data_IF_109481450903
#
_entry.id   IF_109481450903
#
_cell.length_a   1.000
_cell.length_b   1.000
_cell.length_c   1.000
_cell.angle_alpha   90.00
_cell.angle_beta   90.00
_cell.angle_gamma   90.00
#
_symmetry.space_group_name_H-M   'P 1'
#
loop_
_entity.id
_entity.type
_entity.pdbx_description
1 polymer ?
#
# COMPACT_ATOMS: atom_id res chain seq x y z
N UNK A 1 9.12 -17.92 3.48
CA UNK A 1 9.02 -17.70 4.50
C UNK A 1 7.02 -17.22 4.60
N UNK A 2 6.93 -17.50 6.21
CA UNK A 2 5.50 -17.23 6.66
C UNK A 2 5.43 -16.26 7.41
N UNK A 3 4.74 -15.77 7.34
CA UNK A 3 4.32 -14.39 8.66
C UNK A 3 2.61 -14.46 8.63
N UNK A 4 2.50 -15.13 9.88
CA UNK A 4 0.70 -15.27 10.51
C UNK A 4 0.19 -13.79 10.84
N UNK A 5 -0.56 -13.50 10.52
CA UNK A 5 -0.88 -12.04 10.87
C UNK A 5 -2.53 -12.63 12.16
N UNK A 6 -2.53 -12.42 13.39
CA UNK A 6 -3.39 -12.95 14.23
C UNK A 6 -4.45 -11.52 14.61
N UNK A 7 -5.51 -11.18 13.07
CA UNK A 7 -6.30 -10.13 13.58
C UNK A 7 -7.49 -11.03 13.29
N UNK A 8 -8.71 -10.19 13.63
CA UNK A 8 -10.13 -10.50 13.42
C UNK A 8 -10.65 -11.81 12.93
N UNK A 9 -9.99 -11.63 12.01
CA UNK A 9 -10.08 -12.81 10.87
C UNK A 9 -8.76 -13.01 10.36
N UNK A 10 -8.29 -14.00 10.99
CA UNK A 10 -6.54 -14.56 10.85
C UNK A 10 -6.21 -14.71 9.44
N UNK A 11 -4.96 -15.14 8.71
CA UNK A 11 -4.42 -14.99 7.29
C UNK A 11 -3.06 -14.48 7.47
N UNK A 12 -2.49 -15.38 6.45
CA UNK A 12 -0.99 -15.69 6.42
C UNK A 12 -0.43 -15.13 5.13
N UNK A 13 0.50 -14.48 5.00
CA UNK A 13 1.62 -13.90 4.48
C UNK A 13 2.87 -15.14 3.74
N UNK A 14 2.27 -15.12 2.90
CA UNK A 14 3.55 -16.47 1.92
C UNK A 14 4.43 -15.80 1.28
N UNK A 15 5.83 -15.81 1.46
CA UNK A 15 6.90 -15.01 1.00
C UNK A 15 7.33 -16.16 -0.14
N UNK A 16 7.65 -16.38 -1.15
CA UNK A 16 9.11 -17.08 -1.93
C UNK A 16 8.70 -16.92 -3.40
N UNK A 17 9.94 -17.06 -4.01
CA UNK A 17 9.84 -16.82 -5.47
C UNK A 17 9.06 -18.16 -6.09
N UNK A 18 8.29 -17.99 -7.36
CA UNK A 18 7.78 -18.85 -7.97
C UNK A 18 6.19 -19.07 -7.09
N UNK A 19 6.02 -18.18 -6.59
CA UNK A 19 4.44 -18.79 -5.78
C UNK A 19 2.93 -18.54 -6.63
N UNK A 20 3.31 -17.65 -7.16
CA UNK A 20 2.45 -17.34 -8.61
C UNK A 20 1.98 -18.36 -9.23
N UNK A 21 2.63 -19.75 -9.98
CA UNK A 21 2.65 -21.32 -9.95
C UNK A 21 2.01 -21.57 -8.94
N UNK A 22 1.54 -21.62 -7.83
CA UNK A 22 1.04 -22.45 -6.66
C UNK A 22 -0.31 -21.45 -6.52
N UNK A 23 -0.41 -20.58 -7.13
CA UNK A 23 -1.60 -19.61 -6.93
C UNK A 23 -2.69 -20.46 -6.42
N UNK A 24 -3.17 -21.96 -7.27
CA UNK A 24 -4.09 -22.94 -6.49
C UNK A 24 -4.08 -23.68 -5.27
N UNK A 25 -2.89 -23.38 -4.41
CA UNK A 25 -3.22 -23.37 -2.99
C UNK A 25 -3.94 -22.79 -2.07
N UNK A 26 -4.10 -21.41 -2.68
CA UNK A 26 -4.67 -20.39 -2.09
C UNK A 26 -6.59 -20.25 -2.20
N UNK A 27 -6.88 -21.62 -3.20
CA UNK A 27 -8.24 -21.33 -3.40
C UNK A 27 -8.66 -22.39 -4.01
N UNK A 28 -9.56 -22.63 -2.83
CA UNK A 28 -10.58 -24.23 -3.02
C UNK A 28 -11.03 -24.63 -4.50
N UNK A 29 -10.71 -25.78 -4.54
CA UNK A 29 -10.61 -26.84 -5.75
C UNK A 29 -12.29 -26.94 -6.05
N UNK A 30 -12.71 -26.92 -6.75
CA UNK A 30 -14.35 -27.19 -7.67
C UNK A 30 -15.20 -25.74 -7.19
N UNK A 31 -14.41 -24.40 -7.04
CA UNK A 31 -14.92 -22.88 -7.15
C UNK A 31 -14.82 -22.38 -7.92
N UNK A 32 -14.96 -21.32 -8.09
CA UNK A 32 -14.43 -20.29 -9.32
C UNK A 32 -13.46 -19.11 -8.12
N UNK A 33 -12.61 -18.41 -9.56
CA UNK A 33 -11.97 -17.70 -8.79
C UNK A 33 -12.03 -16.00 -10.10
N UNK A 34 -12.61 -15.11 -9.77
CA UNK A 34 -12.24 -14.17 -10.74
C UNK A 34 -11.27 -13.65 -10.43
N UNK A 35 -9.99 -13.30 -11.40
CA UNK A 35 -8.97 -13.06 -11.15
C UNK A 35 -8.57 -11.58 -11.70
N UNK A 36 -8.75 -9.95 -11.13
CA UNK A 36 -9.10 -8.88 -11.04
C UNK A 36 -7.38 -8.46 -11.23
N UNK A 37 -7.07 -7.89 -12.69
CA UNK A 37 -5.76 -7.21 -12.50
C UNK A 37 -6.09 -6.10 -13.65
N UNK A 38 -4.98 -4.99 -14.08
CA UNK A 38 -4.67 -4.19 -15.14
C UNK A 38 -4.27 -4.36 -16.28
N UNK A 39 -4.20 -3.10 -16.89
CA UNK A 39 -3.63 -3.57 -18.63
C UNK A 39 -2.59 -3.67 -18.82
N UNK A 40 -1.42 -3.90 -18.04
CA UNK A 40 -0.06 -3.55 -17.82
C UNK A 40 0.65 -4.70 -17.15
N UNK A 41 0.06 -5.77 -16.38
CA UNK A 41 0.18 -6.64 -15.47
C UNK A 41 -0.71 -7.65 -16.50
N UNK A 42 -2.00 -7.82 -17.13
CA UNK A 42 -2.70 -8.33 -17.48
C UNK A 42 -1.51 -9.18 -18.67
N UNK A 43 -0.85 -8.92 -19.60
CA UNK A 43 0.24 -9.79 -20.62
C UNK A 43 1.01 -10.23 -19.88
N UNK A 44 1.58 -10.17 -18.83
CA UNK A 44 2.78 -10.46 -18.19
C UNK A 44 2.77 -11.83 -16.98
N UNK A 45 1.35 -11.60 -16.42
CA UNK A 45 1.01 -12.29 -15.59
C UNK A 45 0.04 -13.21 -15.46
N UNK A 46 -1.34 -12.83 -16.15
CA UNK A 46 -2.87 -13.01 -15.98
C UNK A 46 -2.85 -14.47 -16.35
N UNK A 47 -2.30 -14.74 -17.21
CA UNK A 47 -2.20 -16.50 -18.14
C UNK A 47 -1.64 -17.62 -16.95
N UNK A 48 -0.49 -17.09 -16.57
CA UNK A 48 -0.25 -17.66 -15.68
C UNK A 48 -0.84 -17.75 -14.53
N UNK A 49 -1.69 -16.92 -13.67
CA UNK A 49 -2.31 -16.93 -12.99
C UNK A 49 -3.30 -17.93 -13.06
N UNK A 50 -4.24 -17.91 -14.14
CA UNK A 50 -5.12 -18.74 -14.53
C UNK A 50 -4.63 -20.22 -14.81
N UNK A 51 -3.42 -20.12 -15.48
CA UNK A 51 -3.56 -21.72 -15.68
C UNK A 51 -2.74 -22.36 -14.36
N UNK A 52 -2.34 -21.72 -13.13
CA UNK A 52 -2.70 -22.43 -11.55
C UNK A 52 -3.48 -22.68 -11.06
N UNK A 53 -4.50 -21.46 -11.33
CA UNK A 53 -5.75 -21.49 -10.83
C UNK A 53 -6.58 -22.78 -11.22
N UNK A 54 -6.82 -23.20 -13.13
CA UNK A 54 -7.18 -24.21 -13.65
C UNK A 54 -6.59 -25.75 -13.31
N UNK A 55 -5.51 -25.37 -12.95
CA UNK A 55 -4.42 -26.58 -12.40
C UNK A 55 -4.96 -27.99 -11.08
N UNK A 56 -5.43 -26.37 -10.05
CA UNK A 56 -6.02 -26.94 -9.32
C UNK A 56 -7.74 -27.23 -9.02
N UNK A 57 -7.88 -27.51 -10.13
CA UNK A 57 -9.52 -27.72 -10.55
C UNK A 57 -10.37 -26.39 -10.36
N UNK A 58 -9.98 -24.91 -10.42
CA UNK A 58 -10.55 -24.27 -9.87
C UNK A 58 -10.40 -23.33 -11.38
N UNK A 59 -12.37 -22.77 -11.48
CA UNK A 59 -12.87 -22.18 -13.10
C UNK A 59 -12.26 -20.78 -12.61
N UNK A 60 -10.79 -20.37 -13.34
CA UNK A 60 -10.66 -18.83 -13.65
C UNK A 60 -11.16 -18.43 -14.28
N UNK A 61 -12.02 -17.34 -14.25
CA UNK A 61 -12.66 -16.22 -14.85
C UNK A 61 -11.46 -14.65 -14.88
N UNK A 62 -11.24 -14.28 -16.01
CA UNK A 62 -10.42 -13.31 -16.02
C UNK A 62 -11.01 -11.49 -15.86
N UNK A 63 -10.61 -10.73 -15.26
CA UNK A 63 -11.34 -9.48 -15.34
C UNK A 63 -9.88 -8.07 -15.17
N UNK A 64 -9.62 -7.71 -16.53
CA UNK A 64 -9.39 -6.46 -16.80
C UNK A 64 -9.58 -5.43 -16.41
N UNK A 65 -9.29 -4.40 -16.13
CA UNK A 65 -9.31 -2.89 -15.58
C UNK A 65 -8.54 -2.21 -16.42
N UNK A 66 -8.56 -1.08 -16.99
CA UNK A 66 -7.61 0.09 -16.57
C UNK A 66 -6.58 -0.07 -16.08
N UNK A 67 -5.14 0.49 -16.28
CA UNK A 67 -4.48 1.22 -15.44
C UNK A 67 -4.61 2.25 -14.58
N UNK A 68 -3.37 2.50 -13.37
CA UNK A 68 -3.86 4.06 -12.79
C UNK A 68 -4.91 4.03 -11.91
N UNK A 69 -4.58 5.26 -11.02
CA UNK A 69 -5.33 5.43 -9.73
C UNK A 69 -6.47 5.52 -10.53
N UNK A 70 -6.78 6.48 -11.41
CA UNK A 70 -8.58 6.79 -11.63
C UNK A 70 -9.25 5.74 -12.01
N UNK A 71 -8.63 4.46 -11.80
CA UNK A 71 -9.64 3.20 -11.95
C UNK A 71 -9.57 2.80 -10.08
N UNK A 72 -9.56 3.38 -9.26
CA UNK A 72 -10.33 3.03 -7.51
C UNK A 72 -11.62 4.14 -7.80
N UNK A 73 -12.36 3.77 -8.91
CA UNK A 73 -13.22 4.44 -9.15
C UNK A 73 -14.98 4.00 -9.11
N UNK A 74 -16.07 4.92 -8.14
CA UNK A 74 -17.06 4.12 -8.20
C UNK A 74 -17.35 3.93 -9.81
N UNK A 75 -17.57 3.93 -10.80
CA UNK A 75 -17.49 3.24 -11.86
C UNK A 75 -16.84 1.92 -11.97
N UNK A 76 -15.74 1.79 -12.20
CA UNK A 76 -15.12 0.73 -12.51
C UNK A 76 -15.32 -0.53 -10.80
N UNK A 77 -15.83 0.17 -9.90
CA UNK A 77 -16.14 -0.63 -8.53
C UNK A 77 -17.73 -1.27 -9.47
N UNK A 78 -18.93 -0.58 -9.76
CA UNK A 78 -19.94 -1.12 -10.41
C UNK A 78 -19.50 -2.09 -11.56
N UNK A 79 -19.17 -1.77 -12.09
CA UNK A 79 -18.18 -2.37 -13.40
C UNK A 79 -17.86 -4.04 -12.56
N UNK A 80 -17.00 -4.35 -11.76
CA UNK A 80 -16.29 -5.45 -11.18
C UNK A 80 -17.51 -6.30 -10.48
N UNK A 81 -18.43 -5.35 -9.74
CA UNK A 81 -19.47 -5.91 -9.28
C UNK A 81 -20.30 -6.68 -10.19
N UNK A 82 -20.58 -6.38 -11.50
CA UNK A 82 -21.69 -7.08 -12.52
C UNK A 82 -20.90 -8.23 -13.38
N UNK A 83 -19.37 -7.73 -13.19
CA UNK A 83 -18.17 -8.98 -13.76
C UNK A 83 -18.81 -10.07 -12.75
N UNK A 84 -18.68 -9.99 -11.60
CA UNK A 84 -19.04 -11.21 -10.15
C UNK A 84 -20.64 -11.52 -10.40
N UNK A 85 -21.17 -11.04 -10.73
CA UNK A 85 -22.65 -11.26 -11.20
C UNK A 85 -22.88 -12.22 -12.40
N UNK A 86 -22.28 -11.79 -13.31
CA UNK A 86 -22.27 -12.67 -15.02
C UNK A 86 -21.65 -13.31 -14.97
N UNK A 87 -20.35 -13.74 -13.77
CA UNK A 87 -19.36 -15.15 -13.64
C UNK A 87 -20.30 -16.26 -12.92
N UNK A 88 -21.38 -15.32 -11.61
CA UNK A 88 -22.01 -16.36 -11.00
C UNK A 88 -21.15 -16.75 -10.07
N UNK A 89 -20.43 -15.65 -9.49
CA UNK A 89 -19.76 -16.46 -7.93
C UNK A 89 -20.63 -16.21 -6.80
N UNK A 90 -20.79 -17.08 -5.95
CA UNK A 90 -20.94 -17.52 -5.06
C UNK A 90 -20.35 -17.31 -3.58
N UNK A 91 -20.93 -17.38 -2.16
CA UNK A 91 -20.14 -16.88 -0.99
C UNK A 91 -19.07 -18.28 -1.12
N UNK A 92 -19.12 -19.22 -1.55
CA UNK A 92 -17.84 -20.38 -1.84
C UNK A 92 -16.44 -19.44 -2.84
N UNK A 93 -16.76 -19.04 -3.58
CA UNK A 93 -15.74 -18.42 -4.52
C UNK A 93 -14.92 -17.51 -4.34
N UNK A 94 -13.81 -17.05 -5.04
CA UNK A 94 -12.60 -16.16 -4.30
C UNK A 94 -12.66 -14.89 -5.42
N UNK A 95 -12.20 -14.11 -5.16
CA UNK A 95 -11.59 -12.94 -6.00
C UNK A 95 -10.12 -13.09 -5.52
N UNK A 96 -9.52 -13.35 -6.42
CA UNK A 96 -8.16 -12.79 -6.52
C UNK A 96 -7.30 -11.75 -6.94
N UNK A 97 -6.96 -10.59 -6.43
CA UNK A 97 -6.35 -9.30 -6.81
C UNK A 97 -4.94 -9.11 -7.30
N UNK A 98 -4.78 -9.57 -8.43
CA UNK A 98 -3.17 -9.55 -8.88
C UNK A 98 -2.95 -8.00 -9.64
N UNK A 99 -2.12 -7.40 -8.65
CA UNK A 99 -1.54 -6.25 -9.10
C UNK A 99 -1.25 -5.38 -7.94
N UNK A 100 -0.69 -4.45 -8.42
CA UNK A 100 -0.53 -3.24 -7.79
C UNK A 100 -1.68 -2.99 -6.15
N UNK A 101 -1.57 -1.69 -5.67
CA UNK A 101 -2.36 -1.13 -4.67
C UNK A 101 -3.91 -0.71 -5.26
N UNK A 102 -4.16 -0.35 -6.13
CA UNK A 102 -5.25 0.01 -6.87
C UNK A 102 -5.82 -1.07 -6.88
N UNK A 103 -5.27 -2.61 -7.34
CA UNK A 103 -6.45 -3.24 -8.00
C UNK A 103 -6.60 -4.07 -6.42
N UNK A 104 -5.41 -4.44 -6.04
CA UNK A 104 -5.57 -4.92 -3.84
C UNK A 104 -7.13 -4.32 -3.49
N UNK A 105 -7.28 -2.24 -3.18
CA UNK A 105 -7.92 -2.11 -2.62
C UNK A 105 -9.29 -2.55 -3.46
N UNK A 106 -9.24 -2.10 -4.53
CA UNK A 106 -10.57 -1.96 -5.16
C UNK A 106 -11.11 -3.43 -5.45
N UNK A 107 -10.71 -4.39 -5.97
CA UNK A 107 -10.59 -5.38 -5.86
C UNK A 107 -10.98 -6.13 -4.27
N UNK A 108 -10.42 -5.81 -3.31
CA UNK A 108 -10.96 -6.40 -2.00
C UNK A 108 -12.45 -5.68 -1.78
N UNK A 109 -12.64 -4.61 -1.35
CA UNK A 109 -14.04 -3.22 -1.75
C UNK A 109 -14.93 -4.15 -2.30
N UNK A 110 -14.65 -4.66 -3.63
CA UNK A 110 -15.74 -5.63 -4.18
C UNK A 110 -15.98 -6.82 -3.70
N UNK A 111 -15.07 -7.35 -2.97
CA UNK A 111 -15.53 -9.10 -2.49
C UNK A 111 -15.87 -8.74 -0.83
N UNK A 112 -15.66 -7.38 0.04
CA UNK A 112 -16.00 -7.32 0.81
C UNK A 112 -17.57 -7.07 0.73
N UNK A 113 -18.07 -6.40 -0.28
CA UNK A 113 -19.75 -5.94 -0.88
C UNK A 113 -20.28 -7.24 -1.18
N UNK A 114 -19.55 -7.84 -2.09
CA UNK A 114 -20.41 -8.93 -2.83
C UNK A 114 -21.07 -10.03 -2.06
N UNK A 115 -22.11 -10.25 -1.79
CA UNK A 115 -22.75 -11.58 -1.00
C UNK A 115 -22.61 -11.11 0.44
N UNK A 116 -22.48 -9.51 0.85
CA UNK A 116 -22.28 -9.26 2.28
C UNK A 116 -20.94 -10.06 2.70
N UNK A 117 -19.85 -9.84 1.88
CA UNK A 117 -18.25 -10.29 1.82
C UNK A 117 -18.08 -11.89 1.22
N UNK A 118 -17.31 -12.30 0.74
CA UNK A 118 -16.31 -13.31 -0.33
C UNK A 118 -14.92 -13.39 0.09
N UNK A 119 -14.55 -14.54 -0.59
CA UNK A 119 -13.00 -14.54 -0.21
C UNK A 119 -11.96 -13.60 -0.91
N UNK A 120 -11.20 -13.51 -0.44
CA UNK A 120 -9.85 -12.68 -0.66
C UNK A 120 -8.95 -12.66 -0.66
N UNK A 121 -8.22 -13.38 -2.39
CA UNK A 121 -6.72 -13.70 -1.83
C UNK A 121 -5.53 -12.23 -2.57
N UNK A 122 -4.80 -11.64 -1.90
CA UNK A 122 -3.74 -10.92 -2.37
C UNK A 122 -2.83 -11.45 -3.26
N UNK A 123 -2.66 -10.97 -4.31
CA UNK A 123 -1.51 -11.22 -5.28
C UNK A 123 -0.72 -10.22 -5.64
N UNK A 124 -0.07 -9.33 -4.45
CA UNK A 124 1.02 -7.82 -4.86
C UNK A 124 2.25 -8.02 -5.81
N UNK A 125 2.18 -7.09 -6.72
CA UNK A 125 2.66 -7.02 -7.88
C UNK A 125 3.91 -6.05 -7.83
N UNK A 126 3.57 -5.11 -7.10
CA UNK A 126 4.76 -4.01 -6.73
C UNK A 126 5.01 -3.79 -5.63
N UNK A 127 5.53 -3.19 -5.49
CA UNK A 127 6.67 -3.00 -3.59
C UNK A 127 6.10 -2.26 -3.09
N UNK A 128 5.82 -1.40 -2.92
CA UNK A 128 4.47 -0.69 -1.99
C UNK A 128 3.56 -1.53 -2.13
N UNK A 129 2.91 -2.21 -2.85
CA UNK A 129 2.04 -3.33 -2.32
C UNK A 129 2.21 -4.63 -1.88
N UNK A 130 3.25 -5.04 -1.83
CA UNK A 130 3.62 -6.43 -1.48
C UNK A 130 3.99 -5.99 0.22
N UNK A 131 5.10 -4.62 0.77
CA UNK A 131 5.22 -4.10 1.58
C UNK A 131 4.68 -3.35 2.40
N UNK A 132 3.37 -3.10 2.00
CA UNK A 132 2.34 -2.07 2.50
C UNK A 132 0.58 -2.41 2.43
N UNK A 133 -0.11 -1.98 0.92
CA UNK A 133 -0.95 -2.18 1.12
C UNK A 133 -2.14 -3.00 0.98
N UNK A 134 -0.94 -4.27 0.42
CA UNK A 134 -2.10 -5.95 0.92
C UNK A 134 -1.80 -6.17 2.04
N UNK A 135 -1.25 -5.48 3.33
CA UNK A 135 -1.74 -6.01 4.64
C UNK A 135 -1.99 -4.84 5.11
N UNK A 136 -3.31 -6.03 6.16
CA UNK A 136 -3.81 -5.37 7.33
C UNK A 136 -5.69 -4.36 6.55
N UNK A 137 -6.38 -5.06 5.74
CA UNK A 137 -7.64 -5.22 5.39
C UNK A 137 -7.90 -3.63 4.60
N UNK A 138 -7.38 -2.62 4.53
CA UNK A 138 -7.96 -1.75 4.52
C UNK A 138 -7.83 -1.80 2.71
N UNK A 139 -9.58 -1.50 2.10
CA UNK A 139 -9.85 -1.69 0.88
C UNK A 139 -11.02 -0.28 0.55
N UNK A 140 -10.71 0.64 -0.81
CA UNK A 140 -11.47 1.39 -1.04
C UNK A 140 -11.54 1.99 -2.38
N UNK A 141 -12.19 2.42 -2.55
CA UNK A 141 -12.72 3.53 -3.58
C UNK A 141 -12.32 4.49 -3.48
N UNK A 142 -11.81 5.74 -4.57
CA UNK A 142 -11.68 7.31 -4.42
C UNK A 142 -13.11 7.74 -4.85
N UNK A 143 -13.51 8.91 -4.64
CA UNK A 143 -14.64 9.31 -4.98
C UNK A 143 -14.27 10.48 -5.66
N UNK A 144 -14.12 11.85 -5.96
CA UNK A 144 -14.10 13.50 -6.46
C UNK A 144 -13.61 13.70 -5.35
N UNK A 145 -14.31 14.15 -4.29
CA UNK A 145 -14.12 14.90 -2.68
C UNK A 145 -13.28 14.24 -2.33
N UNK A 146 -12.19 12.97 -2.87
CA UNK A 146 -10.72 12.65 -2.01
C UNK A 146 -10.59 10.43 -2.08
N UNK A 147 -9.24 10.58 -2.12
CA UNK A 147 -8.83 9.29 -2.11
C UNK A 147 -9.56 8.57 -0.73
N UNK A 148 -9.56 7.14 -0.97
CA UNK A 148 -10.13 6.09 0.32
C UNK A 148 -11.20 6.40 0.92
N UNK A 149 -12.09 7.10 0.44
CA UNK A 149 -13.11 7.63 1.02
C UNK A 149 -14.36 6.97 1.21
N UNK A 150 -14.44 5.67 0.59
CA UNK A 150 -15.85 4.76 0.39
C UNK A 150 -14.64 3.16 0.56
N UNK A 151 -14.89 2.61 1.53
CA UNK A 151 -14.09 1.37 1.93
C UNK A 151 -14.65 0.30 2.94
N UNK A 152 -13.85 -0.40 3.09
CA UNK A 152 -14.01 -1.77 4.20
C UNK A 152 -13.01 -1.97 4.92
N UNK A 153 -13.11 -2.41 6.19
CA UNK A 153 -11.70 -3.47 6.38
C UNK A 153 -12.32 -4.63 6.00
N UNK A 154 -11.59 -5.40 5.17
CA UNK A 154 -11.69 -7.10 4.47
C UNK A 154 -10.65 -7.64 4.73
N UNK A 155 -10.07 -8.25 5.91
CA UNK A 155 -8.99 -8.68 5.54
C UNK A 155 -9.07 -10.19 4.50
N UNK A 156 -7.67 -10.20 3.99
CA UNK A 156 -7.65 -11.46 2.85
C UNK A 156 -7.46 -12.77 3.42
N UNK A 157 -7.76 -13.66 2.44
CA UNK A 157 -7.66 -14.86 3.17
C UNK A 157 -6.44 -15.81 3.08
N UNK A 158 -5.38 -14.62 2.16
CA UNK A 158 -3.77 -15.04 2.34
C UNK A 158 -3.49 -13.87 1.48
N UNK A 159 -2.17 -13.70 1.61
CA UNK A 159 -1.39 -12.64 0.92
C UNK A 159 -0.51 -13.57 0.35
N UNK A 160 -0.17 -13.75 -1.11
CA UNK A 160 0.70 -14.58 -2.01
C UNK A 160 1.84 -13.46 -2.32
N UNK A 161 2.88 -13.79 -1.43
CA UNK A 161 4.00 -12.09 -1.81
C UNK A 161 4.94 -13.12 -2.78
N UNK A 162 5.46 -12.86 -4.03
CA UNK A 162 6.24 -13.48 -5.20
C UNK A 162 7.21 -12.74 -5.75
N UNK A 163 8.17 -12.29 -4.20
CA UNK A 163 9.39 -11.28 -4.97
C UNK A 163 10.12 -11.41 -6.81
N UNK A 164 9.46 -12.66 -7.40
CA UNK A 164 9.95 -12.68 -8.39
C UNK A 164 9.09 -11.55 -9.55
N UNK A 165 7.56 -11.11 -9.36
CA UNK A 165 7.06 -10.20 -9.36
C UNK A 165 7.73 -9.01 -9.82
N UNK A 166 8.62 -8.45 -9.09
CA UNK A 166 9.19 -7.44 -9.15
C UNK A 166 10.07 -7.39 -10.37
N UNK A 167 10.54 -8.43 -10.94
CA UNK A 167 11.56 -8.50 -11.92
C UNK A 167 11.08 -7.85 -12.84
N UNK A 168 9.79 -7.63 -13.77
CA UNK A 168 8.67 -6.97 -14.36
C UNK A 168 8.42 -6.29 -14.39
N UNK A 169 9.22 -5.02 -12.51
CA UNK A 169 7.92 -4.08 -12.51
C UNK A 169 9.05 -2.98 -13.17
N UNK A 170 8.12 -1.67 -13.44
CA UNK A 170 9.58 -0.73 -14.35
C UNK A 170 10.02 0.00 -12.93
N UNK A 171 11.79 0.38 -12.97
CA UNK A 171 11.86 0.94 -12.40
C UNK A 171 11.37 2.02 -11.52
N UNK A 172 11.22 2.51 -11.69
CA UNK A 172 10.64 4.00 -11.63
C UNK A 172 9.08 4.01 -10.43
N UNK A 173 8.64 2.96 -10.75
CA UNK A 173 7.48 2.08 -9.73
C UNK A 173 8.43 0.85 -9.09
N UNK A 174 9.33 0.99 -8.97
CA UNK A 174 10.13 0.28 -8.14
C UNK A 174 10.51 0.62 -6.78
N UNK A 175 10.64 2.39 -7.63
CA UNK A 175 11.88 3.60 -6.45
C UNK A 175 10.21 4.03 -5.90
N UNK A 176 9.28 4.13 -6.23
CA UNK A 176 7.67 4.80 -5.92
C UNK A 176 7.75 3.73 -4.39
N UNK A 177 8.15 2.50 -4.72
CA UNK A 177 7.56 1.20 -3.64
C UNK A 177 8.88 1.31 -2.69
N UNK A 178 10.13 1.81 -2.80
CA UNK A 178 11.25 2.05 -1.71
C UNK A 178 10.80 3.17 -0.82
N UNK A 179 9.93 3.70 -1.38
CA UNK A 179 9.50 5.52 0.03
C UNK A 179 8.81 4.50 0.98
N UNK A 180 7.63 3.54 1.12
CA UNK A 180 7.55 2.41 1.89
C UNK A 180 8.16 1.70 2.72
N UNK A 181 8.85 0.99 2.03
CA UNK A 181 9.84 0.38 2.06
C UNK A 181 11.10 1.44 3.10
N UNK A 182 11.83 2.21 3.04
CA UNK A 182 12.35 3.22 4.03
C UNK A 182 11.59 3.79 5.46
N UNK A 183 10.14 3.86 5.00
CA UNK A 183 9.45 5.07 5.57
C UNK A 183 9.37 3.64 6.85
N UNK A 184 8.78 2.32 6.89
CA UNK A 184 9.08 1.39 7.72
C UNK A 184 10.06 1.34 8.20
N UNK A 185 11.46 1.40 7.20
CA UNK A 185 12.17 1.43 8.68
C UNK A 185 12.70 2.11 9.45
N UNK A 186 12.56 3.49 8.80
CA UNK A 186 12.68 4.41 9.79
C UNK A 186 11.38 4.27 11.01
N UNK A 187 10.81 4.19 10.50
CA UNK A 187 9.52 3.87 12.01
C UNK A 187 10.11 2.64 12.93
N UNK A 188 10.17 1.55 12.53
CA UNK A 188 10.30 0.41 12.93
C UNK A 188 11.84 -0.32 13.21
N UNK A 189 12.77 -0.23 12.08
CA UNK A 189 13.52 -1.25 11.92
C UNK A 189 15.24 -0.49 11.64
N UNK A 190 15.87 -0.02 12.35
CA UNK A 190 17.34 0.45 12.48
C UNK A 190 18.56 -0.50 11.41
N UNK A 191 18.26 -1.39 11.55
CA UNK A 191 19.03 -2.71 10.47
C UNK A 191 18.56 -2.92 9.34
N UNK A 192 17.28 -2.96 9.27
CA UNK A 192 16.68 -2.83 7.66
C UNK A 192 16.84 -1.37 6.73
N UNK A 193 16.65 -0.22 7.90
CA UNK A 193 17.61 1.12 7.34
C UNK A 193 18.80 0.98 6.63
N UNK A 194 19.55 0.27 7.55
CA UNK A 194 20.87 0.42 7.29
C UNK A 194 21.23 -0.57 6.10
N UNK A 195 20.45 -1.45 5.80
CA UNK A 195 20.37 -2.21 4.47
C UNK A 195 20.01 -1.50 3.32
N UNK A 196 18.89 -0.50 3.49
CA UNK A 196 18.30 -0.13 2.53
C UNK A 196 19.51 0.94 1.95
N UNK A 197 19.96 1.56 3.11
CA UNK A 197 20.96 2.91 2.79
C UNK A 197 22.15 2.49 2.22
N UNK A 198 22.89 1.36 2.44
CA UNK A 198 23.66 0.66 1.94
C UNK A 198 23.73 -0.07 0.64
N UNK A 199 22.80 -0.35 0.32
CA UNK A 199 22.12 -0.83 -1.04
C UNK A 199 21.41 0.05 -2.06
N UNK A 200 20.94 0.80 -2.11
CA UNK A 200 19.98 1.53 -2.69
C UNK A 200 18.73 0.59 -3.13
N UNK A 201 18.72 0.91 -4.32
CA UNK A 201 17.32 -0.26 -5.17
C UNK A 201 17.91 -1.68 -5.44
N UNK A 202 19.24 -1.79 -5.38
CA UNK A 202 19.97 -3.34 -5.46
C UNK A 202 19.87 -3.62 -4.12
N UNK A 203 18.67 -4.00 -3.26
CA UNK A 203 18.78 -4.46 -2.21
C UNK A 203 17.86 -6.25 -2.43
N UNK A 204 18.63 -7.16 -1.29
CA UNK A 204 17.92 -8.39 -0.79
C UNK A 204 16.60 -8.69 -0.80
N UNK A 205 15.68 -8.87 -1.83
CA UNK A 205 14.27 -8.74 -1.70
C UNK A 205 13.47 -9.75 -0.34
N UNK A 206 14.82 -10.90 -0.32
CA UNK A 206 13.97 -11.93 0.65
C UNK A 206 15.11 -11.13 1.91
N UNK A 207 15.53 -10.35 2.02
CA UNK A 207 15.65 -9.70 3.42
C UNK A 207 14.62 -8.18 3.31
N UNK A 208 14.64 -7.39 2.48
CA UNK A 208 13.61 -6.34 3.03
C UNK A 208 11.84 -6.84 2.57
N UNK A 209 11.46 -7.51 1.93
CA UNK A 209 9.93 -8.15 2.30
C UNK A 209 9.31 -8.26 3.42
N UNK A 210 9.96 -9.36 3.75
CA UNK A 210 9.78 -10.21 5.30
C UNK A 210 10.08 -9.12 6.64
N UNK A 211 11.18 -8.52 6.33
CA UNK A 211 10.49 -7.01 7.39
C UNK A 211 9.92 -6.08 7.38
N UNK A 212 9.75 -5.77 6.22
CA UNK A 212 8.55 -4.80 6.28
C UNK A 212 7.52 -5.25 6.45
N UNK A 213 7.15 -6.88 6.14
CA UNK A 213 5.76 -7.46 6.13
C UNK A 213 5.83 -7.48 7.62
N UNK A 214 6.81 -7.48 8.67
CA UNK A 214 6.78 -8.00 10.18
C UNK A 214 6.26 -6.73 10.60
N UNK A 215 6.80 -5.56 10.66
CA UNK A 215 6.25 -4.44 10.76
C UNK A 215 5.25 -3.77 11.07
N UNK A 216 4.58 -4.44 9.68
CA UNK A 216 3.48 -4.25 9.25
C UNK A 216 2.33 -4.83 9.98
N UNK A 217 2.13 -5.99 9.92
CA UNK A 217 1.47 -7.30 10.69
C UNK A 217 2.14 -6.55 12.36
N UNK A 218 2.78 -6.05 13.52
CA UNK A 218 2.95 -5.78 14.24
C UNK A 218 2.12 -4.63 14.51
N UNK A 219 1.89 -3.67 14.01
CA UNK A 219 1.34 -1.91 13.77
C UNK A 219 -0.05 -2.54 13.25
N UNK A 220 -0.54 -3.79 13.02
CA UNK A 220 -1.79 -4.02 12.56
C UNK A 220 -2.37 -4.69 13.66
N UNK A 221 -1.67 -5.94 13.96
CA UNK A 221 -1.95 -6.20 15.04
C UNK A 221 -2.30 -5.78 16.51
N UNK A 222 -1.54 -4.55 16.52
CA UNK A 222 -1.92 -3.91 17.32
C UNK A 222 -3.00 -2.89 17.80
N UNK A 223 -3.11 -2.43 16.41
CA UNK A 223 -4.25 -1.57 16.15
C UNK A 223 -5.22 -1.41 14.71
N UNK A 224 -5.97 -3.25 14.81
CA UNK A 224 -6.34 -3.36 13.09
C UNK A 224 -7.07 -2.15 12.77
N UNK A 225 -8.06 -1.34 12.86
CA UNK A 225 -9.22 -0.64 12.72
C UNK A 225 -8.69 0.84 12.48
N UNK A 226 -7.33 0.64 13.08
CA UNK A 226 -6.34 2.57 12.43
C UNK A 226 -6.91 3.51 13.32
N UNK A 227 -7.24 3.01 14.67
CA UNK A 227 -7.75 4.23 15.64
C UNK A 227 -6.60 4.79 16.29
N UNK A 228 -5.47 4.46 16.45
CA UNK A 228 -4.45 4.30 17.65
C UNK A 228 -3.30 4.81 17.14
N UNK A 229 -2.56 3.28 17.47
CA UNK A 229 -0.62 3.21 16.92
C UNK A 229 -0.58 2.90 15.81
N UNK A 230 -1.56 2.16 14.57
CA UNK A 230 -1.11 2.31 13.44
C UNK A 230 -1.21 3.44 12.56
N UNK A 231 -1.91 4.57 13.32
CA UNK A 231 -1.10 5.99 12.86
C UNK A 231 0.13 6.38 13.03
N UNK A 232 1.00 5.70 13.07
CA UNK A 232 2.16 6.38 12.83
C UNK A 232 3.10 5.37 11.89
N UNK A 233 2.49 4.76 10.68
CA UNK A 233 2.27 4.10 9.45
C UNK A 233 1.78 5.80 8.65
N UNK A 234 1.13 6.99 9.04
CA UNK A 234 1.45 8.11 7.85
C UNK A 234 2.78 8.66 8.34
N UNK A 235 3.57 8.00 8.95
CA UNK A 235 4.53 9.30 8.76
C UNK A 235 5.31 9.91 7.47
N UNK A 236 5.67 10.76 7.02
CA UNK A 236 5.49 11.77 6.05
C UNK A 236 4.31 11.97 4.96
N UNK A 237 3.16 11.25 5.37
CA UNK A 237 1.91 11.02 4.78
C UNK A 237 1.39 12.45 4.50
N UNK A 238 1.33 13.32 5.54
CA UNK A 238 0.73 14.67 5.58
C UNK A 238 1.11 15.50 4.53
N UNK A 239 2.12 15.24 4.77
CA UNK A 239 2.53 16.37 3.50
C UNK A 239 2.76 16.01 2.36
N UNK A 240 2.81 14.70 2.28
CA UNK A 240 2.83 14.04 0.89
C UNK A 240 1.33 13.77 0.17
N UNK A 241 0.66 13.59 1.08
CA UNK A 241 -0.74 14.19 0.47
C UNK A 241 -1.13 15.42 0.04
N UNK A 242 -0.97 15.96 0.64
CA UNK A 242 -0.97 17.32 0.16
C UNK A 242 -0.62 17.89 -1.10
N UNK A 243 1.13 17.15 -0.95
CA UNK A 243 1.57 17.44 -2.54
C UNK A 243 1.17 16.43 -3.75
N UNK A 244 0.42 14.96 -3.36
CA UNK A 244 -0.46 14.63 -4.63
C UNK A 244 -1.32 15.86 -4.97
N UNK A 245 -1.90 15.67 -4.05
CA UNK A 245 -3.24 16.66 -4.34
C UNK A 245 -2.92 18.49 -5.05
N UNK A 246 -1.69 18.72 -4.30
CA UNK A 246 -1.33 20.26 -5.29
C UNK A 246 -0.86 19.81 -6.31
N UNK A 247 -0.01 18.55 -6.50
CA UNK A 247 0.71 18.31 -8.14
C UNK A 247 -1.07 17.83 -9.10
N UNK A 248 -2.47 17.74 -8.82
CA UNK A 248 -3.52 17.10 -9.58
C UNK A 248 -2.93 15.53 -9.71
N UNK A 249 -2.10 14.68 -8.84
CA UNK A 249 -2.19 13.44 -8.29
C UNK A 249 -0.66 12.77 -9.94
N UNK A 250 -0.58 14.10 -10.37
CA UNK A 250 1.05 13.69 -10.96
C UNK A 250 2.03 13.03 -10.47
N UNK A 251 2.75 13.31 -9.46
CA UNK A 251 3.43 13.13 -8.17
C UNK A 251 3.12 11.31 -7.82
N UNK A 252 4.13 10.62 -7.80
CA UNK A 252 3.81 9.60 -7.64
C UNK A 252 3.41 9.37 -6.08
N UNK A 253 2.46 8.69 -5.50
CA UNK A 253 2.47 8.26 -4.43
C UNK A 253 3.77 8.14 -3.03
N UNK A 254 4.24 7.21 -3.79
CA UNK A 254 5.69 6.92 -2.93
C UNK A 254 6.81 8.51 -3.45
N UNK A 255 6.61 8.83 -3.87
CA UNK A 255 7.59 10.25 -4.04
C UNK A 255 7.21 11.35 -3.85
N UNK A 256 5.43 11.65 -3.31
CA UNK A 256 4.87 12.50 -2.21
C UNK A 256 5.53 11.91 -0.95
N UNK A 257 5.00 10.93 -0.12
CA UNK A 257 5.76 10.31 0.83
C UNK A 257 7.46 10.43 0.72
N UNK A 258 7.90 10.35 0.07
CA UNK A 258 9.58 10.62 0.14
C UNK A 258 9.80 11.84 1.14
N UNK A 259 9.36 12.80 -0.38
CA UNK A 259 9.56 14.37 0.10
C UNK A 259 8.66 14.91 1.68
N UNK A 260 7.36 14.18 2.04
CA UNK A 260 6.72 14.37 3.33
C UNK A 260 7.59 13.54 4.53
N UNK A 261 8.59 12.57 4.32
CA UNK A 261 9.22 11.92 5.08
C UNK A 261 10.69 12.91 5.85
N UNK A 262 11.25 13.71 4.40
CA UNK A 262 12.01 14.54 4.29
C UNK A 262 12.05 15.54 4.66
N UNK A 263 10.53 16.25 4.45
CA UNK A 263 10.33 17.27 5.34
C UNK A 263 10.12 17.26 6.81
N UNK A 264 9.62 16.27 7.47
CA UNK A 264 9.87 15.62 8.44
C UNK A 264 10.74 15.40 9.50
N UNK A 265 11.91 14.57 8.86
CA UNK A 265 12.83 14.25 9.35
C UNK A 265 13.69 15.28 9.41
N UNK A 266 13.56 16.50 8.84
CA UNK A 266 14.76 17.94 8.35
C UNK A 266 13.98 18.82 10.06
N UNK A 267 12.75 18.60 9.96
CA UNK A 267 11.91 18.81 11.48
C UNK A 267 12.22 18.71 12.87
N UNK A 268 12.31 17.32 12.60
CA UNK A 268 12.65 16.79 13.91
C UNK A 268 13.45 15.74 14.16
N UNK A 269 14.55 15.27 13.49
CA UNK A 269 14.43 13.91 13.52
C UNK A 269 16.56 14.11 13.56
N UNK A 270 17.11 13.33 14.70
CA UNK A 270 18.47 13.59 14.82
C UNK A 270 19.35 12.75 13.30
N UNK A 271 18.73 12.56 13.05
CA UNK A 271 19.49 11.30 11.80
C UNK A 271 18.80 12.29 10.32
N UNK A 272 18.43 13.47 10.39
CA UNK A 272 17.89 13.88 8.70
C UNK A 272 18.68 13.40 7.99
N UNK A 273 19.78 14.21 7.82
CA UNK A 273 20.71 13.62 6.86
C UNK A 273 20.79 12.72 6.11
N UNK A 274 21.33 11.42 7.03
CA UNK A 274 20.76 9.88 6.77
C UNK A 274 20.00 9.26 6.03
N UNK A 275 18.73 9.95 6.60
CA UNK A 275 17.45 9.80 5.85
C UNK A 275 17.38 10.28 4.36
N UNK A 276 17.61 11.60 4.40
CA UNK A 276 17.67 12.35 2.97
C UNK A 276 18.82 11.46 2.44
N UNK A 277 20.15 11.06 2.54
CA UNK A 277 20.56 10.20 1.83
C UNK A 277 20.50 8.92 1.54
N UNK A 278 19.54 8.56 2.25
CA UNK A 278 18.99 7.08 1.91
C UNK A 278 17.84 7.39 1.11
N UNK A 279 17.16 8.13 1.02
CA UNK A 279 16.28 8.99 -0.11
C UNK A 279 16.74 9.22 -1.36
N UNK A 280 17.92 10.06 -1.32
CA UNK A 280 18.26 9.93 -2.88
C UNK A 280 19.30 8.94 -3.58
N UNK A 281 19.62 8.03 -2.26
CA UNK A 281 20.57 6.94 -3.24
C UNK A 281 19.23 6.00 -3.93
N UNK A 282 18.09 6.25 -2.95
CA UNK A 282 16.98 5.32 -3.71
C UNK A 282 16.48 5.86 -4.79
N UNK A 283 16.63 6.77 -5.46
CA UNK A 283 16.28 7.68 -6.51
C UNK A 283 15.08 8.37 -6.26
N UNK A 284 14.78 9.06 -5.22
CA UNK A 284 13.23 9.12 -4.58
C UNK A 284 13.81 10.78 -4.25
N UNK A 285 12.82 11.68 -4.60
CA UNK A 285 12.67 13.01 -4.47
C UNK A 285 12.75 13.58 -2.76
N UNK A 286 13.41 14.48 -2.50
CA UNK A 286 13.19 15.16 -1.24
C UNK A 286 13.10 16.53 -0.98
N UNK A 287 12.50 17.06 -2.36
CA UNK A 287 12.15 18.60 -2.02
C UNK A 287 11.00 18.94 -3.22
N UNK A 288 10.35 19.79 -2.80
CA UNK A 288 9.10 20.10 -3.39
C UNK A 288 9.10 21.66 -3.97
N UNK A 289 8.07 22.31 -4.84
CA UNK A 289 8.17 23.53 -5.29
C UNK A 289 6.92 23.98 -4.33
N UNK A 290 5.96 23.62 -3.76
CA UNK A 290 4.93 24.16 -3.11
C UNK A 290 5.51 24.26 -1.64
N UNK A 291 4.98 25.79 -1.56
CA UNK A 291 4.88 26.68 -0.32
C UNK A 291 4.66 25.89 1.26
N UNK A 292 5.01 26.29 1.90
CA UNK A 292 4.67 25.40 3.51
C UNK A 292 3.29 25.93 3.67
N UNK A 293 3.13 26.91 3.47
CA UNK A 293 1.42 26.90 3.21
C UNK A 293 0.47 26.35 2.80
N UNK A 294 0.74 26.42 1.23
CA UNK A 294 0.06 25.61 0.35
C UNK A 294 0.39 24.10 1.10
N UNK A 295 1.19 23.78 1.32
CA UNK A 295 1.04 22.55 1.88
C UNK A 295 0.19 22.08 3.17
N UNK A 296 0.29 23.46 4.41
CA UNK A 296 -0.53 23.37 4.89
C UNK A 296 -1.91 23.72 4.66
N UNK A 297 -2.18 24.45 3.89
CA UNK A 297 -3.89 24.72 3.47
C UNK A 297 -4.59 23.61 2.56
N UNK A 298 -3.70 22.51 2.38
CA UNK A 298 -3.96 21.58 1.15
C UNK A 298 -4.13 20.08 1.87
N UNK A 299 -2.98 19.97 3.13
CA UNK A 299 -3.43 18.81 4.48
C UNK A 299 -4.59 19.23 5.01
N UNK A 300 -5.10 20.50 5.64
CA UNK A 300 -6.47 20.88 6.18
C UNK A 300 -7.61 20.19 5.40
N UNK A 301 -7.72 20.04 3.97
CA UNK A 301 -8.82 20.37 3.07
C UNK A 301 -9.18 19.28 2.97
N UNK A 302 -8.20 18.31 2.90
CA UNK A 302 -8.52 16.63 3.62
C UNK A 302 -8.43 15.98 4.70
N UNK A 303 -8.58 17.01 5.79
CA UNK A 303 -8.65 16.92 6.86
C UNK A 303 -9.97 17.39 7.76
N UNK A 304 -10.68 18.34 6.90
CA UNK A 304 -12.14 19.15 7.27
C UNK A 304 -12.96 18.77 8.52
N UNK A 305 -12.69 17.32 9.02
CA UNK A 305 -13.36 17.07 10.36
C UNK A 305 -13.27 16.83 11.33
N UNK A 306 -12.07 17.36 11.38
CA UNK A 306 -11.06 16.79 12.81
C UNK A 306 -10.58 17.80 14.15
N UNK A 307 -11.57 18.95 13.77
CA UNK A 307 -11.18 19.84 14.82
C UNK A 307 -10.32 21.36 14.50
N UNK A 308 -10.07 21.44 15.64
CA UNK A 308 -8.49 22.60 15.67
C UNK A 308 -6.87 21.78 15.60
N UNK A 309 -7.10 20.51 15.96
CA UNK A 309 -5.56 19.57 16.39
C UNK A 309 -5.93 18.31 14.85
N UNK A 310 -4.50 18.31 14.70
CA UNK A 310 -3.69 17.22 13.60
C UNK A 310 -3.35 16.56 14.60
N UNK A 311 -2.90 15.03 14.13
CA UNK A 311 -2.13 13.93 14.55
C UNK A 311 -0.83 14.02 13.45
N UNK A 312 0.12 14.18 14.00
CA UNK A 312 1.69 14.10 13.28
C UNK A 312 2.21 12.87 13.71
N UNK A 313 2.73 12.29 12.87
CA UNK A 313 4.07 11.11 13.17
C UNK A 313 5.73 11.73 12.91
N UNK A 314 6.58 12.35 14.35
CA UNK A 314 7.48 12.49 14.56
C UNK A 314 8.42 11.72 14.54
N UNK A 315 9.12 11.72 13.26
CA UNK A 315 9.96 11.09 14.05
C UNK A 315 11.56 11.80 14.57
N UNK A 316 11.95 10.86 15.46
CA UNK A 316 13.10 11.65 16.78
C UNK A 316 14.64 11.12 16.22
N UNK A 317 14.35 9.81 16.12
CA UNK A 317 15.62 9.12 15.26
C UNK A 317 14.93 8.30 14.63
N UNK A 318 15.96 7.13 13.96
CA UNK A 318 15.77 6.45 13.12
C UNK A 318 14.95 5.09 14.39
N UNK A 319 14.12 4.52 14.20
CA UNK A 319 13.45 3.78 14.97
C UNK A 319 12.78 4.06 16.28
N UNK A 320 12.74 5.68 16.03
CA UNK A 320 12.04 5.95 17.16
C UNK A 320 11.26 6.71 16.73
N UNK A 321 10.15 6.73 16.59
CA UNK A 321 8.74 7.52 16.01
C UNK A 321 7.48 7.95 17.02
N UNK A 322 7.00 8.88 17.08
CA UNK A 322 5.73 9.42 18.00
C UNK A 322 4.70 9.63 17.40
N UNK A 323 3.50 9.38 17.84
CA UNK A 323 2.58 10.33 17.77
C UNK A 323 2.11 11.34 18.66
N UNK A 324 1.92 12.61 18.36
CA UNK A 324 2.30 14.30 18.48
C UNK A 324 1.00 15.00 18.08
N UNK A 325 -0.26 15.51 18.70
CA UNK A 325 -1.16 16.19 18.33
C UNK A 325 -0.70 17.41 18.35
N UNK A 326 -1.00 18.13 17.24
CA UNK A 326 -0.49 19.71 16.83
C UNK A 326 -1.92 20.53 16.64
N UNK A 327 -1.77 22.26 17.33
CA UNK A 327 -2.47 22.70 16.36
C UNK A 327 -2.49 22.73 15.13
N UNK A 328 -3.37 23.15 14.00
CA UNK A 328 -3.62 22.78 12.80
C UNK A 328 -2.79 24.22 12.22
N UNK A 329 -3.04 25.14 12.89
CA UNK A 329 -2.20 26.74 12.48
C UNK A 329 -0.86 26.65 12.43
N UNK A 330 -0.07 25.44 13.23
CA UNK A 330 1.21 25.19 13.13
C UNK A 330 1.76 24.57 12.26
N UNK A 331 1.13 23.95 11.50
CA UNK A 331 1.28 23.14 10.16
C UNK A 331 2.27 23.77 8.98
N UNK A 332 2.27 24.74 8.70
CA UNK A 332 2.91 25.93 7.38
C UNK A 332 4.44 25.99 8.60
N UNK A 333 4.25 26.36 9.84
CA UNK A 333 5.77 26.83 10.59
C UNK A 333 6.25 25.22 10.74
N UNK A 334 5.94 24.61 10.89
CA UNK A 334 6.69 22.72 10.57
C UNK A 334 7.17 22.84 9.40
N UNK A 335 6.19 22.77 8.62
CA UNK A 335 6.81 22.35 7.12
C UNK A 335 8.04 23.69 6.01
N UNK A 336 8.05 24.98 7.09
CA UNK A 336 8.84 25.31 6.89
C UNK A 336 10.48 25.42 7.59
N UNK A 337 10.00 24.80 8.33
CA UNK A 337 11.44 23.96 9.66
C UNK A 337 11.83 22.81 8.63
N UNK A 338 11.20 22.34 8.00
CA UNK A 338 11.52 21.28 6.89
C UNK A 338 12.17 21.26 5.93
N UNK A 339 11.80 22.40 4.98
CA UNK A 339 12.03 22.47 3.75
C UNK A 339 13.35 22.85 3.55
#
# INVERSE_FOLDING_TARGET
MKIDIPVSQPYRVDIAPGLLDDLGRYVSSGTAALVVTEEHVAPLLLERACRALRAAGVRAVPAILPAGEETKSLAQYAALLRKLAEAGLTRADTVVALGGGVIGDLSGFAAATWLRGIRLVQVPTTLLAMVDSSVGGKTAIDLPEGKNLVGAFHQPAAVVCDPQLLDTLPPAILRDGCAEALKTAVLFDPDLFSHLAARGTDFDRMTVLPRCIACKRDAVCADEFDRGARQLLNLGHTAGHAIETLSGYRIAHGHAVAIGLAIMARAFCRNAAEIEAALIKLGLPTRTEFSPEQLAQAALADKKRAGERITLVIPRAIGDCVLREAPVDTLADIFERGM
#
